data_IF_301013362300
#
_entry.id   IF_301013362300
#
_cell.length_a   1.000
_cell.length_b   1.000
_cell.length_c   1.000
_cell.angle_alpha   90.00
_cell.angle_beta   90.00
_cell.angle_gamma   90.00
#
_symmetry.space_group_name_H-M   'P 1'
#
loop_
_entity.id
_entity.type
_entity.pdbx_description
1 polymer ?
#
# COMPACT_ATOMS: atom_id res chain seq x y z
N UNK A 1 -41.66 59.08 -5.92
CA UNK A 1 -41.70 57.58 -5.73
C UNK A 1 -39.84 57.49 -4.87
N UNK A 2 -39.57 57.10 -3.70
CA UNK A 2 -38.32 56.77 -3.34
C UNK A 2 -37.84 55.38 -4.00
N UNK A 3 -37.25 54.99 -4.33
CA UNK A 3 -36.43 53.86 -4.76
C UNK A 3 -36.37 53.06 -3.64
N UNK A 4 -36.41 52.06 -3.70
CA UNK A 4 -36.32 51.03 -2.34
C UNK A 4 -34.77 50.32 -2.50
N UNK A 5 -33.81 50.41 -1.30
CA UNK A 5 -32.34 50.08 -1.74
C UNK A 5 -32.62 48.34 -2.08
N UNK A 6 -31.90 48.01 -2.71
CA UNK A 6 -31.93 46.19 -2.43
C UNK A 6 -30.67 45.82 -2.35
N UNK A 7 -31.56 44.46 -1.35
CA UNK A 7 -30.47 43.90 -0.62
C UNK A 7 -29.36 43.43 -1.12
N UNK A 8 -28.34 43.14 -0.89
CA UNK A 8 -26.85 41.89 -0.98
C UNK A 8 -27.69 40.99 -1.32
N UNK A 9 -27.63 40.10 -2.43
CA UNK A 9 -27.84 38.46 -2.37
C UNK A 9 -26.61 37.66 -0.86
N UNK A 10 -27.36 37.19 0.12
CA UNK A 10 -25.96 36.65 0.33
C UNK A 10 -25.61 35.23 -0.40
N UNK A 11 -24.49 35.62 -0.64
CA UNK A 11 -23.55 34.54 -1.56
C UNK A 11 -23.53 33.20 -0.90
N UNK A 12 -24.72 32.11 -0.99
CA UNK A 12 -24.16 31.07 -0.83
C UNK A 12 -22.74 30.36 -0.39
N UNK A 13 -22.37 29.88 0.96
CA UNK A 13 -20.70 29.50 0.75
C UNK A 13 -20.86 28.01 -0.15
N UNK A 14 -19.59 28.70 -0.96
CA UNK A 14 -19.82 27.52 -2.08
C UNK A 14 -19.01 26.00 -1.41
N UNK A 15 -19.93 24.64 -1.40
CA UNK A 15 -19.42 23.68 -1.10
C UNK A 15 -18.52 23.03 -1.45
N UNK A 16 -17.13 23.72 -0.49
CA UNK A 16 -16.10 23.24 -1.00
C UNK A 16 -15.81 22.06 -1.43
N UNK A 17 -15.76 21.51 -2.75
CA UNK A 17 -14.91 20.62 -3.50
C UNK A 17 -14.35 19.54 -2.49
N UNK A 18 -14.94 18.38 -1.91
CA UNK A 18 -14.68 17.53 -1.56
C UNK A 18 -12.96 17.25 -1.31
N UNK A 19 -12.06 17.50 -0.89
CA UNK A 19 -10.43 17.59 -0.97
C UNK A 19 -10.55 16.05 -1.26
N UNK A 20 -10.41 15.43 -2.64
CA UNK A 20 -9.93 14.11 -2.85
C UNK A 20 -8.38 13.56 -2.05
N UNK A 21 -8.97 12.63 -0.94
CA UNK A 21 -7.79 12.33 0.30
C UNK A 21 -6.74 11.77 -0.39
N UNK A 22 -7.11 11.47 -1.80
CA UNK A 22 -5.94 11.27 -2.74
C UNK A 22 -5.38 12.08 -3.50
N UNK A 23 -5.31 13.18 -3.72
CA UNK A 23 -4.89 14.71 -4.06
C UNK A 23 -3.96 15.32 -3.69
N UNK A 24 -3.80 15.16 -1.93
CA UNK A 24 -2.59 15.63 -1.48
C UNK A 24 -1.78 14.96 -0.19
N UNK A 25 -0.83 13.81 -0.87
CA UNK A 25 -0.13 13.26 -0.01
C UNK A 25 0.11 11.64 -0.71
N UNK A 26 0.64 10.96 0.64
CA UNK A 26 0.98 9.59 0.49
C UNK A 26 -0.14 8.91 1.26
N UNK A 27 -1.43 8.18 1.18
CA UNK A 27 -2.10 7.26 1.56
C UNK A 27 -1.85 5.80 1.04
N UNK A 28 -1.64 5.22 2.20
CA UNK A 28 -1.83 3.64 2.06
C UNK A 28 -3.01 3.23 2.41
N UNK A 29 -3.39 2.57 1.12
CA UNK A 29 -4.43 1.79 0.59
C UNK A 29 -4.63 0.38 1.70
N UNK A 30 -3.19 -0.55 1.29
CA UNK A 30 -2.83 -1.76 2.35
C UNK A 30 -1.52 -1.84 2.49
N UNK A 31 -0.99 -2.32 3.73
CA UNK A 31 -0.03 -2.31 4.52
C UNK A 31 0.33 -3.63 4.40
N UNK A 32 1.44 -4.63 4.19
CA UNK A 32 1.50 -5.72 4.83
C UNK A 32 2.48 -5.93 6.20
N UNK A 33 1.66 -5.95 7.27
CA UNK A 33 2.13 -6.30 8.51
C UNK A 33 2.88 -7.41 8.71
N UNK A 34 2.65 -8.25 7.92
CA UNK A 34 3.82 -9.58 8.26
C UNK A 34 5.04 -10.20 7.64
N UNK A 35 4.99 -8.74 6.51
CA UNK A 35 6.21 -9.30 5.31
C UNK A 35 7.74 -8.92 6.51
N UNK A 36 7.62 -8.08 7.54
CA UNK A 36 8.56 -7.23 8.18
C UNK A 36 8.69 -8.72 9.33
N UNK A 37 7.94 -9.74 9.58
CA UNK A 37 7.20 -10.45 10.97
C UNK A 37 8.30 -11.92 10.16
N UNK A 38 8.38 -11.91 8.52
CA UNK A 38 8.57 -13.14 7.73
C UNK A 38 9.74 -12.88 6.98
N UNK A 39 10.16 -11.72 7.05
CA UNK A 39 11.23 -11.74 5.88
C UNK A 39 12.06 -10.42 6.76
N UNK A 40 14.05 -10.68 6.35
CA UNK A 40 14.51 -9.42 6.24
C UNK A 40 14.36 -8.45 5.32
N UNK A 41 14.07 -7.39 5.22
CA UNK A 41 14.00 -6.67 4.37
C UNK A 41 14.91 -5.83 3.96
N UNK A 42 15.65 -6.15 2.42
CA UNK A 42 17.11 -5.76 2.73
C UNK A 42 16.67 -4.14 1.60
N UNK A 43 16.12 -4.57 0.22
CA UNK A 43 16.30 -3.13 -0.09
C UNK A 43 15.07 -2.45 -0.31
N UNK A 44 14.62 -1.21 -1.19
CA UNK A 44 12.71 -1.04 -1.19
C UNK A 44 12.71 -0.54 -2.50
N UNK A 45 12.13 -0.62 -3.32
CA UNK A 45 11.44 -0.38 -4.94
C UNK A 45 10.42 0.52 -4.82
N UNK A 46 10.03 1.30 -5.36
CA UNK A 46 8.57 2.39 -5.73
C UNK A 46 8.48 1.16 -6.95
N UNK A 47 7.05 1.04 -7.47
CA UNK A 47 6.61 0.36 -8.76
C UNK A 47 5.35 1.01 -8.63
N UNK A 48 5.27 1.34 -9.99
CA UNK A 48 3.74 1.53 -10.72
C UNK A 48 2.65 -0.12 -10.53
N UNK A 49 1.67 -0.34 -11.02
CA UNK A 49 0.82 -1.44 -11.10
C UNK A 49 -0.44 -0.63 -11.80
N UNK A 50 -0.43 -2.20 -12.91
CA UNK A 50 -1.58 -1.83 -13.77
C UNK A 50 -2.54 -2.51 -13.08
N UNK A 51 -3.89 -1.74 -13.19
CA UNK A 51 -4.72 -1.85 -12.76
C UNK A 51 -6.40 -1.31 -13.39
N UNK A 52 -7.66 -2.49 -13.37
CA UNK A 52 -8.55 -2.35 -13.98
C UNK A 52 -9.35 -1.25 -13.44
N UNK A 53 -10.56 -0.68 -13.74
CA UNK A 53 -11.30 0.74 -13.42
C UNK A 53 -11.63 0.30 -11.72
N UNK A 54 -12.27 -0.75 -11.55
CA UNK A 54 -13.14 -1.87 -10.72
C UNK A 54 -11.84 -1.82 -9.47
N UNK A 55 -10.99 -2.09 -10.24
CA UNK A 55 -9.51 -2.60 -8.62
C UNK A 55 -9.15 -1.33 -8.35
N UNK A 56 -8.73 -0.17 -9.45
CA UNK A 56 -8.92 1.32 -8.85
C UNK A 56 -9.95 1.79 -7.51
N UNK A 57 -11.12 1.48 -8.02
CA UNK A 57 -12.07 1.70 -7.05
C UNK A 57 -12.06 0.85 -5.69
N UNK A 58 -11.51 -0.10 -5.87
CA UNK A 58 -11.92 -1.06 -4.63
C UNK A 58 -10.55 -1.10 -3.89
N UNK A 59 -9.83 -0.96 -4.30
CA UNK A 59 -8.05 -0.70 -3.56
C UNK A 59 -8.52 0.60 -2.89
N UNK A 60 -8.86 1.96 -3.13
CA UNK A 60 -9.69 3.25 -2.75
C UNK A 60 -10.38 2.61 -1.27
N UNK A 61 -11.51 1.92 -1.32
CA UNK A 61 -12.51 1.62 -0.56
C UNK A 61 -11.76 0.50 0.37
N UNK A 62 -9.97 0.35 0.59
CA UNK A 62 -9.25 -0.73 1.26
C UNK A 62 -9.44 -1.53 1.04
N UNK A 63 -9.69 -2.55 -0.34
CA UNK A 63 -10.23 -4.16 -0.44
C UNK A 63 -9.09 -4.65 -0.58
N UNK A 64 -8.03 -3.95 -0.78
CA UNK A 64 -6.70 -4.96 -1.09
C UNK A 64 -6.04 -5.81 0.18
N UNK A 65 -5.87 -6.83 -0.81
CA UNK A 65 -5.10 -7.54 1.04
C UNK A 65 -3.54 -8.48 0.55
N UNK A 66 -2.33 -7.84 0.72
CA UNK A 66 -1.33 -8.14 0.78
C UNK A 66 -0.26 -9.50 1.27
N UNK A 67 -0.88 -10.05 2.23
CA UNK A 67 -0.20 -11.39 2.93
C UNK A 67 0.31 -11.78 2.44
N UNK A 68 -0.37 -12.68 1.46
CA UNK A 68 0.22 -13.71 0.62
C UNK A 68 0.61 -13.63 -0.68
N UNK A 69 0.92 -11.94 -0.77
CA UNK A 69 1.36 -11.51 -2.74
C UNK A 69 3.31 -11.10 -2.58
N UNK A 70 3.42 -11.79 -3.59
CA UNK A 70 4.66 -11.98 -3.77
C UNK A 70 4.96 -11.16 -5.25
N UNK A 71 6.01 -11.18 -5.32
CA UNK A 71 6.75 -9.81 -7.23
C UNK A 71 7.71 -11.40 -7.48
N UNK A 72 7.37 -11.37 -8.97
CA UNK A 72 7.94 -12.52 -9.90
C UNK A 72 8.41 -11.43 -11.26
N UNK A 73 9.75 -12.21 -11.43
CA UNK A 73 10.12 -11.58 -12.77
C UNK A 73 10.31 -12.38 -13.86
N UNK A 74 9.58 -12.61 -14.86
CA UNK A 74 9.26 -13.69 -15.58
C UNK A 74 9.46 -12.76 -17.29
N UNK A 75 10.32 -12.99 -17.86
CA UNK A 75 10.55 -12.49 -19.52
C UNK A 75 10.91 -10.96 -19.67
N UNK A 76 12.02 -10.67 -18.42
CA UNK A 76 12.10 -9.33 -18.26
C UNK A 76 10.79 -8.31 -17.68
N UNK A 77 9.88 -8.99 -17.32
CA UNK A 77 9.04 -7.84 -16.98
C UNK A 77 8.63 -8.23 -15.35
N UNK A 78 7.86 -7.46 -14.69
CA UNK A 78 7.84 -7.33 -13.04
C UNK A 78 6.46 -7.82 -12.95
N UNK A 79 5.75 -8.67 -12.07
CA UNK A 79 4.43 -9.02 -11.99
C UNK A 79 4.57 -9.43 -10.50
N UNK A 80 3.15 -9.16 -10.22
CA UNK A 80 2.58 -9.36 -8.76
C UNK A 80 1.62 -10.32 -8.78
N UNK A 81 1.75 -11.27 -7.64
CA UNK A 81 0.55 -13.05 -7.66
C UNK A 81 0.34 -12.48 -6.36
N UNK A 82 -0.71 -13.38 -6.19
CA UNK A 82 -1.71 -13.50 -5.23
C UNK A 82 -1.56 -12.49 -4.06
N UNK A 83 -1.81 -11.05 -4.68
CA UNK A 83 -2.67 -9.94 -4.38
C UNK A 83 -3.74 -9.98 -4.08
N UNK A 84 -4.69 -9.69 -3.05
CA UNK A 84 -5.96 -10.13 -3.52
C UNK A 84 -6.84 -8.63 -3.28
N UNK A 85 -7.56 -8.47 -4.67
CA UNK A 85 -8.28 -7.12 -4.97
C UNK A 85 -9.64 -7.65 -4.62
N UNK A 86 -10.77 -7.13 -3.45
CA UNK A 86 -11.73 -7.66 -3.54
C UNK A 86 -12.86 -7.07 -4.82
N UNK A 87 -13.95 -7.60 -5.05
CA UNK A 87 -14.67 -6.56 -5.78
C UNK A 87 -15.22 -5.44 -5.43
N UNK A 88 -15.40 -4.39 -6.31
CA UNK A 88 -16.17 -3.87 -6.61
C UNK A 88 -17.87 -3.67 -6.32
N UNK A 89 -18.35 -3.20 -5.23
CA UNK A 89 -20.06 -3.95 -5.25
C UNK A 89 -20.92 -2.72 -6.25
N UNK A 90 -20.50 -2.11 -6.72
CA UNK A 90 -20.98 -1.45 -7.38
C UNK A 90 -20.47 -1.80 -9.18
N UNK A 91 -19.62 -2.77 -9.28
CA UNK A 91 -19.28 -3.22 -10.88
C UNK A 91 -19.90 -4.50 -11.54
N UNK A 92 -20.83 -4.96 -10.84
CA UNK A 92 -21.86 -6.17 -11.23
C UNK A 92 -20.76 -7.06 -12.19
N UNK A 93 -21.42 -7.70 -13.43
CA UNK A 93 -20.81 -8.56 -14.50
C UNK A 93 -19.24 -8.25 -14.94
N UNK A 94 -18.90 -6.44 -14.41
CA UNK A 94 -17.87 -5.85 -14.86
C UNK A 94 -16.18 -6.62 -13.81
N UNK A 95 -16.55 -6.68 -12.79
CA UNK A 95 -16.26 -6.99 -11.67
C UNK A 95 -14.53 -8.09 -12.40
N UNK A 96 -13.66 -7.48 -11.65
CA UNK A 96 -12.72 -8.47 -11.92
C UNK A 96 -11.82 -9.80 -11.12
N UNK A 97 -11.16 -10.82 -11.20
CA UNK A 97 -11.12 -11.55 -10.74
C UNK A 97 -10.01 -11.34 -8.98
N UNK A 98 -10.27 -11.88 -8.17
CA UNK A 98 -9.75 -10.91 -7.18
C UNK A 98 -8.03 -11.49 -7.03
N UNK A 99 -7.63 -12.44 -7.56
CA UNK A 99 -6.68 -12.97 -7.59
C UNK A 99 -5.75 -12.92 -8.86
N UNK A 100 -5.95 -12.44 -9.37
CA UNK A 100 -5.44 -11.90 -11.18
C UNK A 100 -4.38 -11.69 -10.96
N UNK A 101 -3.14 -12.37 -11.78
CA UNK A 101 -1.96 -11.72 -12.07
C UNK A 101 -1.62 -9.95 -12.57
N UNK A 102 -1.09 -9.52 -12.02
CA UNK A 102 -0.54 -7.82 -12.14
C UNK A 102 0.56 -7.55 -12.56
N UNK A 103 0.50 -6.78 -13.62
CA UNK A 103 1.65 -6.07 -13.83
C UNK A 103 1.98 -5.07 -13.12
N UNK A 104 3.38 -4.87 -12.65
CA UNK A 104 4.10 -4.01 -12.48
C UNK A 104 4.71 -2.99 -13.40
N UNK A 105 4.73 -1.74 -12.92
CA UNK A 105 5.36 -1.03 -13.96
C UNK A 105 6.88 -0.34 -13.27
N UNK A 106 7.98 -0.90 -13.79
CA UNK A 106 9.20 -0.10 -13.24
C UNK A 106 10.30 0.21 -14.48
N UNK A 107 10.95 0.87 -14.21
CA UNK A 107 11.81 1.33 -15.15
C UNK A 107 12.86 -0.06 -15.62
N UNK A 108 13.48 -0.87 -17.13
CA UNK A 108 13.76 -1.67 -17.54
C UNK A 108 14.94 -2.33 -17.02
N UNK A 109 16.01 -1.09 -16.72
CA UNK A 109 17.27 -1.09 -15.90
C UNK A 109 16.86 -1.08 -14.42
N UNK A 110 16.37 -0.82 -14.13
CA UNK A 110 15.64 -1.33 -12.14
C UNK A 110 15.40 -2.78 -12.56
N UNK A 111 14.38 -3.74 -13.41
CA UNK A 111 14.07 -4.55 -13.39
C UNK A 111 15.22 -5.72 -13.69
N UNK A 112 16.36 -5.67 -14.93
CA UNK A 112 17.59 -5.97 -14.98
C UNK A 112 18.27 -6.39 -13.60
N UNK A 113 18.63 -4.91 -12.82
CA UNK A 113 19.36 -5.23 -11.79
C UNK A 113 18.42 -6.12 -10.53
N UNK A 114 17.08 -6.00 -10.74
CA UNK A 114 16.69 -6.56 -9.56
C UNK A 114 16.73 -8.60 -10.04
N UNK A 115 16.63 -8.36 -11.33
CA UNK A 115 16.75 -9.89 -11.78
C UNK A 115 18.19 -10.64 -11.08
N UNK A 116 19.16 -9.23 -11.72
CA UNK A 116 20.42 -10.31 -11.07
C UNK A 116 20.29 -10.91 -9.50
N UNK A 117 19.59 -9.83 -8.76
CA UNK A 117 19.63 -9.78 -7.28
C UNK A 117 18.90 -11.01 -7.01
N UNK A 118 17.78 -11.81 -7.82
CA UNK A 118 16.68 -12.70 -7.22
C UNK A 118 17.01 -13.63 -7.44
N UNK A 119 18.26 -13.92 -8.56
CA UNK A 119 18.82 -14.81 -8.95
C UNK A 119 19.73 -15.58 -7.67
N UNK A 120 19.97 -14.80 -6.55
CA UNK A 120 20.97 -15.39 -5.45
C UNK A 120 19.72 -16.43 -5.00
N UNK A 121 20.21 -17.21 -4.34
CA UNK A 121 19.06 -18.40 -3.49
C UNK A 121 19.15 -17.35 -2.25
N UNK A 122 17.60 -17.89 -2.11
CA UNK A 122 16.99 -17.01 -0.82
C UNK A 122 16.37 -16.38 -1.25
N UNK A 123 16.74 -15.00 -1.88
CA UNK A 123 15.97 -13.32 -2.31
C UNK A 123 14.92 -13.86 -2.82
N UNK A 124 13.67 -13.83 -2.21
CA UNK A 124 12.36 -13.01 -2.69
C UNK A 124 12.02 -11.28 -2.86
N UNK A 125 11.14 -10.87 -3.75
CA UNK A 125 10.14 -9.97 -3.95
C UNK A 125 8.86 -10.23 -3.20
N UNK A 126 8.76 -8.83 -2.05
CA UNK A 126 7.48 -9.11 -1.38
C UNK A 126 7.07 -7.81 -1.15
N UNK A 127 5.55 -7.67 -1.69
CA UNK A 127 5.16 -5.99 -1.48
C UNK A 127 4.47 -5.99 -0.20
N UNK A 128 5.52 -4.60 0.17
CA UNK A 128 5.63 -4.23 1.63
C UNK A 128 4.26 -3.28 2.18
N UNK A 129 4.19 -2.25 0.86
CA UNK A 129 2.93 -1.61 0.86
C UNK A 129 1.97 -0.99 -0.54
N UNK A 130 0.79 -0.79 -0.65
CA UNK A 130 -0.06 -0.40 -1.54
C UNK A 130 -0.69 1.12 -1.25
N UNK A 131 -0.14 1.66 -2.05
CA UNK A 131 -0.75 3.15 -1.83
C UNK A 131 -0.99 4.34 -2.82
N UNK A 132 -1.72 5.23 -3.04
CA UNK A 132 -1.72 6.25 -3.61
C UNK A 132 -1.01 7.89 -3.82
N UNK A 133 -0.09 7.96 -4.67
CA UNK A 133 0.28 9.38 -4.81
C UNK A 133 0.08 9.43 -6.40
N UNK A 134 -0.07 11.15 -5.95
CA UNK A 134 -0.73 11.50 -7.32
C UNK A 134 -1.39 11.28 -7.86
N UNK A 135 -2.44 10.62 -7.38
CA UNK A 135 -3.82 9.89 -8.08
C UNK A 135 -3.71 8.73 -8.64
N UNK A 136 -2.21 8.21 -8.58
CA UNK A 136 -2.14 7.00 -8.86
C UNK A 136 -1.43 6.04 -8.34
N UNK A 137 -2.04 4.79 -8.00
CA UNK A 137 -1.76 3.54 -7.51
C UNK A 137 -0.41 2.77 -7.46
N UNK A 138 0.64 3.15 -6.54
CA UNK A 138 1.84 2.31 -6.39
C UNK A 138 1.88 1.29 -5.34
N UNK A 139 3.17 0.04 -5.43
CA UNK A 139 3.18 -0.74 -4.64
C UNK A 139 4.81 -0.40 -4.72
N UNK A 140 5.03 -0.62 -2.66
CA UNK A 140 6.53 -0.42 -2.75
C UNK A 140 7.13 -2.58 -2.62
N UNK A 141 7.89 -2.88 -3.37
CA UNK A 141 8.11 -3.96 -3.29
C UNK A 141 9.69 -3.75 -2.03
N UNK A 142 9.70 -4.85 -1.81
CA UNK A 142 10.65 -5.38 -1.21
C UNK A 142 11.91 -5.67 -1.39
N UNK A 143 13.21 -6.63 -1.82
CA UNK A 143 13.81 -7.98 -2.06
C UNK A 143 14.41 -7.98 -0.55
N UNK A 144 13.91 -9.53 -0.12
CA UNK A 144 13.51 -10.02 0.74
C UNK A 144 14.19 -11.81 1.19
N UNK A 145 14.73 -12.02 2.10
CA UNK A 145 14.89 -12.95 2.70
C UNK A 145 14.64 -13.56 3.52
N UNK A 146 13.76 -14.98 3.75
CA UNK A 146 12.92 -15.37 4.63
C UNK A 146 14.01 -15.72 5.86
N UNK A 147 12.91 -15.55 7.05
CA UNK A 147 13.68 -15.62 8.48
C UNK A 147 13.65 -16.86 8.85
N UNK A 148 14.27 -17.79 9.52
CA UNK A 148 14.28 -18.54 10.16
C UNK A 148 13.85 -18.66 11.41
N UNK A 149 12.88 -20.01 12.23
CA UNK A 149 11.79 -20.04 13.01
C UNK A 149 12.66 -19.51 14.39
N UNK A 150 13.81 -19.34 14.58
CA UNK A 150 14.54 -19.10 15.45
C UNK A 150 14.39 -17.44 15.68
N UNK A 151 15.12 -17.01 14.32
CA UNK A 151 14.96 -15.33 13.61
C UNK A 151 13.35 -14.67 13.82
N UNK A 152 12.37 -15.73 13.62
CA UNK A 152 11.02 -14.87 14.18
C UNK A 152 11.22 -15.02 15.28
N UNK A 153 11.08 -15.84 16.58
CA UNK A 153 11.00 -15.90 17.64
C UNK A 153 11.77 -14.54 18.57
N UNK A 154 13.01 -14.20 18.15
CA UNK A 154 13.66 -12.81 18.50
C UNK A 154 13.15 -11.99 17.86
N UNK A 155 12.60 -11.62 16.89
CA UNK A 155 11.44 -10.77 16.60
C UNK A 155 10.49 -10.10 17.33
N UNK A 156 9.53 -11.35 18.02
CA UNK A 156 8.61 -11.38 18.49
C UNK A 156 9.27 -10.76 20.10
N UNK A 157 10.24 -11.60 20.55
CA UNK A 157 10.59 -10.71 22.16
C UNK A 157 11.25 -9.62 21.62
N UNK A 158 11.96 -9.19 21.17
CA UNK A 158 12.19 -7.51 21.15
C UNK A 158 10.73 -6.53 20.53
N UNK A 159 9.98 -6.61 19.76
CA UNK A 159 8.70 -6.59 19.57
C UNK A 159 7.50 -6.47 21.08
N UNK A 160 8.08 -7.63 22.14
CA UNK A 160 7.32 -7.56 23.00
C UNK A 160 7.98 -6.54 23.91
N UNK A 161 9.02 -6.73 24.34
CA UNK A 161 9.83 -5.91 24.82
C UNK A 161 10.29 -4.63 24.72
N UNK A 162 10.12 -3.98 23.49
CA UNK A 162 9.71 -3.02 23.05
C UNK A 162 8.30 -1.96 23.46
N UNK A 163 7.14 -2.88 23.40
CA UNK A 163 5.84 -2.81 23.60
C UNK A 163 5.99 -2.33 25.28
N UNK A 164 6.52 -3.55 26.30
CA UNK A 164 6.44 -3.45 27.64
C UNK A 164 6.77 -1.76 27.83
N UNK A 165 8.13 -1.93 27.54
CA UNK A 165 8.88 -0.37 27.72
C UNK A 165 8.32 0.80 27.25
N UNK A 166 7.46 1.07 26.03
CA UNK A 166 6.47 1.89 25.69
C UNK A 166 5.18 2.43 26.47
N UNK A 167 4.31 1.04 27.21
CA UNK A 167 3.95 1.26 28.05
C UNK A 167 3.73 1.37 29.21
N UNK A 168 5.35 1.38 30.20
CA UNK A 168 5.95 1.69 31.33
C UNK A 168 6.06 3.05 31.11
N UNK A 169 7.02 3.47 30.13
CA UNK A 169 6.95 5.31 29.77
C UNK A 169 5.91 5.56 29.91
N UNK A 170 4.67 5.21 29.50
CA UNK A 170 3.30 6.20 29.04
C UNK A 170 2.05 6.03 30.89
N UNK A 171 2.67 4.77 31.50
CA UNK A 171 2.53 5.37 32.66
C UNK A 171 2.77 6.03 33.67
N UNK A 172 4.27 5.85 33.44
CA UNK A 172 5.17 7.21 34.57
C UNK A 172 5.32 8.64 34.12
N UNK A 173 4.28 9.04 32.62
CA UNK A 173 3.61 10.12 32.64
C UNK A 173 2.72 10.54 32.95
N UNK A 174 1.55 9.54 33.46
CA UNK A 174 0.14 9.62 34.27
C UNK A 174 0.11 9.55 35.38
N UNK A 175 0.78 9.39 35.98
CA UNK A 175 1.48 9.34 37.71
C UNK A 175 1.71 10.74 38.60
N UNK A 176 2.41 11.42 37.14
CA UNK A 176 3.28 12.98 38.30
C UNK A 176 2.27 13.99 38.17
#
# INVERSE_FOLDING_TARGET
>A
MPRQPVQPTRSNPEKNPRRDPTAAGLRDASVNRIAAHNYFLLEKFETGVALTGTEVKSVRAGRANLKDAYGLIKDGELWLLNCHIGPYEHGNIFNHAPLRTRKLLMHREEIRKLTGKTQQRGLTLIPTRMYFKNGRVKVELALARGKQLWDKRETERRRTADREAREAIARGRKGG
#
